data_IF_254044158427
#
_entry.id   IF_254044158427
#
_cell.length_a   1.000
_cell.length_b   1.000
_cell.length_c   1.000
_cell.angle_alpha   90.00
_cell.angle_beta   90.00
_cell.angle_gamma   90.00
#
_symmetry.space_group_name_H-M   'P 1'
#
loop_
_entity.id
_entity.type
_entity.pdbx_description
1 polymer ?
#
# COMPACT_ATOMS: atom_id res chain seq x y z
N UNK A 1 9.10 80.50 20.15
CA UNK A 1 10.18 79.49 20.04
C UNK A 1 9.06 78.64 21.29
N UNK A 2 8.92 77.47 20.16
CA UNK A 2 8.24 76.75 21.03
C UNK A 2 8.34 75.33 21.20
N UNK A 3 9.40 74.70 21.89
CA UNK A 3 9.94 72.69 22.08
C UNK A 3 8.49 72.01 22.13
N UNK A 4 8.64 71.11 21.23
CA UNK A 4 7.75 70.04 21.50
C UNK A 4 8.53 69.05 21.58
N UNK A 5 8.44 68.56 23.33
CA UNK A 5 8.84 67.13 23.52
C UNK A 5 8.27 65.87 22.70
N UNK A 6 8.93 64.82 22.19
CA UNK A 6 7.77 63.49 21.99
C UNK A 6 8.51 62.94 22.88
N UNK A 7 7.51 62.04 23.26
CA UNK A 7 7.68 60.93 24.29
C UNK A 7 7.55 59.87 23.19
N UNK A 8 8.42 58.98 23.48
CA UNK A 8 8.56 57.39 22.53
C UNK A 8 8.48 56.64 23.83
N UNK A 9 7.18 56.20 23.74
CA UNK A 9 6.73 55.45 24.65
C UNK A 9 7.14 53.79 23.92
N UNK A 10 8.11 52.72 24.23
CA UNK A 10 8.58 51.80 24.12
C UNK A 10 7.89 50.46 24.45
N UNK A 11 7.19 49.94 23.58
CA UNK A 11 6.44 48.69 23.27
C UNK A 11 7.17 47.86 23.86
N UNK A 12 7.05 47.26 24.92
CA UNK A 12 8.09 45.48 25.10
C UNK A 12 7.28 44.25 24.32
N UNK A 13 7.28 44.09 23.68
CA UNK A 13 6.69 42.46 22.65
C UNK A 13 7.43 41.95 24.14
N UNK A 14 6.79 40.89 24.45
CA UNK A 14 6.82 39.42 25.14
C UNK A 14 6.43 38.69 24.53
N UNK A 15 7.62 38.61 23.56
CA UNK A 15 8.04 36.82 22.90
C UNK A 15 7.89 35.58 23.98
N UNK A 16 6.71 34.87 24.28
CA UNK A 16 6.72 33.55 24.40
C UNK A 16 7.30 32.09 23.86
N UNK A 17 8.34 32.50 23.88
CA UNK A 17 8.81 31.04 23.16
C UNK A 17 7.87 29.76 23.49
N UNK A 18 6.99 30.03 22.43
CA UNK A 18 6.40 28.19 23.17
C UNK A 18 7.53 26.97 22.92
N UNK A 19 7.59 26.12 23.78
CA UNK A 19 8.44 25.38 23.42
C UNK A 19 8.19 24.20 23.02
N UNK A 20 7.65 23.70 21.98
CA UNK A 20 7.32 23.19 21.04
C UNK A 20 8.52 21.65 21.33
N UNK A 21 8.45 20.66 22.22
CA UNK A 21 8.96 19.62 22.84
C UNK A 21 8.37 19.00 21.65
N UNK A 22 9.52 18.47 20.82
CA UNK A 22 9.07 17.62 19.72
C UNK A 22 9.00 16.21 20.40
N UNK A 23 8.19 15.49 20.44
CA UNK A 23 8.00 14.33 20.73
C UNK A 23 8.53 13.49 19.91
N UNK A 24 9.66 13.26 19.60
CA UNK A 24 10.30 11.94 19.45
C UNK A 24 9.07 10.83 18.76
N UNK A 25 8.74 11.03 17.56
CA UNK A 25 7.87 9.65 17.39
C UNK A 25 9.01 8.67 17.17
N UNK A 26 8.16 7.99 18.46
CA UNK A 26 9.53 6.33 18.67
C UNK A 26 8.81 5.66 17.32
N UNK A 27 9.69 5.56 16.53
CA UNK A 27 9.11 4.82 15.18
C UNK A 27 9.01 3.33 16.13
N UNK A 28 7.63 3.08 15.54
CA UNK A 28 7.50 1.76 15.47
C UNK A 28 8.69 0.51 14.95
N UNK A 29 9.00 -0.24 16.07
CA UNK A 29 9.96 -1.47 15.81
C UNK A 29 9.04 -2.38 14.98
N UNK A 30 9.80 -2.37 13.63
CA UNK A 30 8.92 -3.22 12.68
C UNK A 30 9.09 -4.72 13.40
N UNK A 31 7.39 -4.94 13.04
CA UNK A 31 6.75 -7.02 13.20
C UNK A 31 6.83 -7.58 12.19
N UNK A 32 6.98 -7.04 10.61
CA UNK A 32 6.29 -7.98 9.72
C UNK A 32 7.67 -7.94 8.58
N UNK A 33 7.78 -8.97 8.43
CA UNK A 33 9.09 -8.70 7.03
C UNK A 33 8.14 -9.26 5.37
N UNK A 34 8.37 -8.56 4.68
CA UNK A 34 7.16 -8.99 3.32
C UNK A 34 8.25 -9.12 2.07
N UNK A 35 8.52 -10.12 1.54
CA UNK A 35 9.17 -10.56 0.20
C UNK A 35 7.80 -10.07 -1.13
N UNK A 36 8.34 -9.33 -1.95
CA UNK A 36 7.03 -9.65 -3.00
C UNK A 36 7.38 -10.11 -3.90
N UNK A 37 6.32 -11.12 -4.43
CA UNK A 37 6.84 -12.44 -5.41
C UNK A 37 6.48 -11.80 -6.67
N UNK A 38 5.43 -11.88 -7.48
CA UNK A 38 5.06 -11.78 -8.88
C UNK A 38 4.00 -11.16 -9.36
N UNK A 39 3.46 -10.61 -9.98
CA UNK A 39 1.64 -9.69 -10.16
C UNK A 39 1.39 -10.83 -11.26
N UNK A 40 0.21 -11.31 -10.77
CA UNK A 40 -0.60 -12.36 -11.38
C UNK A 40 -2.09 -11.53 -12.39
N UNK A 41 -1.60 -11.55 -13.88
CA UNK A 41 -3.16 -10.85 -14.02
C UNK A 41 -3.27 -11.45 -15.64
N UNK A 42 -4.43 -11.10 -16.10
CA UNK A 42 -4.61 -11.58 -17.69
C UNK A 42 -3.93 -11.25 -18.77
N UNK A 43 -4.22 -11.40 -19.86
CA UNK A 43 -3.26 -11.07 -21.02
C UNK A 43 -3.81 -9.48 -21.55
N UNK A 44 -4.82 -9.54 -20.81
CA UNK A 44 -5.36 -7.89 -21.49
C UNK A 44 -4.38 -6.95 -20.04
N UNK A 45 -3.71 -6.91 -19.02
CA UNK A 45 -2.92 -6.17 -18.61
C UNK A 45 -1.65 -6.35 -18.98
N UNK A 46 -0.98 -4.87 -19.97
CA UNK A 46 0.51 -5.20 -20.66
C UNK A 46 1.52 -5.32 -19.39
N UNK A 47 2.71 -5.63 -19.73
CA UNK A 47 4.00 -5.50 -19.21
C UNK A 47 4.18 -4.63 -18.18
N UNK A 48 4.53 -3.31 -18.53
CA UNK A 48 4.44 -1.69 -18.13
C UNK A 48 3.63 -1.98 -17.09
N UNK A 49 2.42 -1.94 -16.83
CA UNK A 49 1.26 -1.84 -15.97
C UNK A 49 1.68 -3.16 -14.93
N UNK A 50 2.03 -4.21 -15.08
CA UNK A 50 2.14 -5.42 -14.28
C UNK A 50 3.51 -4.85 -13.90
N UNK A 51 4.84 -4.55 -14.23
CA UNK A 51 5.90 -3.83 -13.39
C UNK A 51 5.86 -2.48 -12.55
N UNK A 52 4.59 -1.78 -13.15
CA UNK A 52 4.00 -0.65 -12.12
C UNK A 52 3.55 -1.22 -10.78
N UNK A 53 2.43 -1.76 -11.34
CA UNK A 53 2.01 -2.89 -9.46
C UNK A 53 2.85 -2.91 -9.05
N UNK A 54 3.47 -4.09 -9.02
CA UNK A 54 4.65 -4.71 -8.23
C UNK A 54 5.61 -3.56 -7.48
N UNK A 55 5.85 -2.28 -8.16
CA UNK A 55 6.70 -0.91 -7.49
C UNK A 55 5.71 -0.13 -6.84
N UNK A 56 4.74 -0.23 -6.96
CA UNK A 56 3.43 0.52 -6.20
C UNK A 56 3.38 -0.36 -4.94
N UNK A 57 2.80 -1.68 -5.11
CA UNK A 57 3.13 -2.43 -3.98
C UNK A 57 4.42 -2.37 -3.19
N UNK A 58 5.60 -2.52 -3.97
CA UNK A 58 6.98 -2.27 -2.80
C UNK A 58 6.81 -0.94 -1.84
N UNK A 59 6.17 -0.10 -2.47
CA UNK A 59 6.17 1.27 -2.34
C UNK A 59 5.49 1.60 -1.21
N UNK A 60 4.33 1.63 -1.03
CA UNK A 60 2.83 1.28 0.17
C UNK A 60 3.62 0.50 0.75
N UNK A 61 4.30 -0.54 0.79
CA UNK A 61 4.76 -1.73 2.20
C UNK A 61 5.93 -0.78 2.52
N UNK A 62 6.78 -0.65 1.73
CA UNK A 62 7.92 0.41 2.40
C UNK A 62 7.74 1.81 3.48
N UNK A 63 6.40 2.28 2.99
CA UNK A 63 6.24 3.45 3.50
C UNK A 63 5.69 3.34 5.19
N UNK A 64 5.48 2.14 5.33
CA UNK A 64 4.64 1.72 6.69
C UNK A 64 5.83 1.20 7.80
N UNK A 65 5.75 1.45 9.05
CA UNK A 65 7.03 1.87 9.95
C UNK A 65 6.77 0.46 10.51
N UNK A 66 5.76 -0.45 10.59
CA UNK A 66 5.74 -1.94 11.02
C UNK A 66 6.25 -2.88 10.40
N UNK A 67 6.52 -3.12 8.76
CA UNK A 67 7.30 -3.79 7.71
C UNK A 67 8.94 -3.21 7.55
N UNK A 68 9.31 -4.27 7.44
CA UNK A 68 11.00 -4.36 7.04
C UNK A 68 11.02 -4.94 5.62
N UNK A 69 11.41 -3.93 4.60
CA UNK A 69 11.83 -4.30 3.68
C UNK A 69 12.67 -5.15 3.50
N UNK A 70 13.70 -5.18 4.19
CA UNK A 70 15.60 -5.30 4.11
C UNK A 70 15.51 -6.27 5.36
N UNK A 71 15.92 -7.71 5.47
CA UNK A 71 16.56 -8.43 6.38
C UNK A 71 18.04 -8.78 6.31
N UNK A 72 19.05 -8.22 5.35
CA UNK A 72 20.59 -8.10 4.98
C UNK A 72 20.76 -9.03 3.50
N UNK A 73 22.08 -8.44 2.99
CA UNK A 73 22.15 -8.90 1.89
C UNK A 73 22.34 -10.24 1.89
N UNK A 74 22.16 -10.89 0.96
CA UNK A 74 21.89 -12.60 0.80
C UNK A 74 21.39 -13.40 1.24
N UNK A 75 20.15 -12.89 2.07
CA UNK A 75 19.11 -13.99 3.11
C UNK A 75 18.14 -14.07 2.31
N UNK A 76 17.36 -13.31 1.00
CA UNK A 76 16.24 -13.57 0.51
C UNK A 76 16.11 -15.09 -0.43
N UNK A 77 15.46 -16.06 0.10
CA UNK A 77 15.09 -16.42 -0.90
C UNK A 77 13.98 -17.27 -1.29
N UNK A 78 13.84 -17.46 -2.95
CA UNK A 78 12.43 -17.73 -3.85
C UNK A 78 11.66 -18.40 -3.09
N UNK A 79 10.43 -18.68 -3.83
CA UNK A 79 9.73 -19.60 -2.93
C UNK A 79 10.13 -20.98 -4.34
N UNK A 80 10.23 -22.11 -2.75
CA UNK A 80 11.14 -23.38 -3.57
C UNK A 80 12.21 -23.45 -3.29
N UNK A 81 12.87 -22.44 -3.20
CA UNK A 81 14.22 -22.38 -2.66
C UNK A 81 14.59 -23.03 -1.27
N UNK A 82 15.49 -23.43 -0.32
CA UNK A 82 15.73 -23.67 0.93
C UNK A 82 15.75 -21.91 1.63
N UNK A 83 14.68 -22.13 2.19
CA UNK A 83 14.21 -21.23 3.18
C UNK A 83 15.18 -21.06 4.72
N UNK A 84 15.49 -21.95 4.99
CA UNK A 84 16.00 -22.06 6.50
C UNK A 84 16.71 -21.26 6.62
N UNK A 85 18.11 -20.50 6.08
CA UNK A 85 18.46 -19.46 6.81
C UNK A 85 17.72 -18.08 6.94
N UNK A 86 16.42 -17.97 6.19
CA UNK A 86 15.83 -16.44 5.90
C UNK A 86 14.73 -16.86 7.28
N UNK A 87 14.33 -18.31 7.42
CA UNK A 87 13.43 -18.31 8.40
C UNK A 87 14.37 -18.04 10.06
N UNK A 88 15.20 -18.85 9.79
CA UNK A 88 16.30 -18.21 11.32
C UNK A 88 16.52 -16.75 11.66
N UNK A 89 16.85 -15.83 10.46
CA UNK A 89 17.25 -14.63 10.15
C UNK A 89 15.65 -13.57 10.69
N UNK A 90 14.42 -14.33 10.63
CA UNK A 90 13.30 -13.92 10.75
C UNK A 90 12.97 -13.99 12.11
N UNK A 91 13.81 -15.31 12.89
CA UNK A 91 12.91 -15.54 14.08
C UNK A 91 14.51 -14.97 14.92
N UNK A 92 15.64 -14.61 14.54
CA UNK A 92 16.56 -13.72 15.25
C UNK A 92 15.51 -12.35 15.52
N UNK A 93 15.43 -11.58 14.62
CA UNK A 93 14.76 -10.57 14.73
C UNK A 93 13.65 -10.37 15.55
N UNK A 94 12.61 -11.30 15.59
CA UNK A 94 11.38 -11.09 15.58
C UNK A 94 10.52 -10.76 15.33
N UNK A 95 10.56 -11.12 13.66
CA UNK A 95 9.71 -10.37 12.48
C UNK A 95 9.08 -11.84 12.10
N UNK A 96 7.99 -11.64 11.72
CA UNK A 96 7.05 -12.39 10.73
C UNK A 96 7.43 -11.77 9.41
N UNK A 97 7.62 -13.19 8.88
CA UNK A 97 7.59 -12.93 7.23
C UNK A 97 6.20 -13.56 6.30
N UNK A 98 6.43 -13.24 5.29
CA UNK A 98 5.20 -13.50 4.32
C UNK A 98 5.34 -13.14 2.71
N UNK A 99 5.54 -14.03 2.23
CA UNK A 99 5.29 -13.83 0.51
C UNK A 99 4.26 -13.12 0.02
N UNK A 100 4.40 -11.98 -0.37
CA UNK A 100 3.53 -10.78 -0.98
C UNK A 100 2.96 -11.33 -2.25
N UNK A 101 1.77 -11.18 -3.06
CA UNK A 101 1.56 -11.85 -4.41
C UNK A 101 0.16 -10.77 -4.83
N UNK A 102 0.55 -9.75 -5.83
CA UNK A 102 -0.63 -9.21 -6.32
C UNK A 102 -0.95 -10.09 -7.37
N UNK A 103 -2.74 -10.02 -7.44
CA UNK A 103 -3.29 -10.41 -8.25
C UNK A 103 -4.43 -9.32 -9.01
N UNK A 104 -4.22 -8.99 -9.83
CA UNK A 104 -5.14 -7.93 -11.33
C UNK A 104 -6.52 -9.01 -11.29
N UNK A 105 -7.50 -8.85 -10.74
CA UNK A 105 -8.60 -10.16 -10.54
C UNK A 105 -8.91 -9.39 -12.39
N UNK A 106 -9.97 -7.92 -11.67
CA UNK A 106 -10.35 -7.72 -12.90
C UNK A 106 -9.88 -5.91 -13.86
N UNK A 107 -9.84 -5.62 -15.29
CA UNK A 107 -9.15 -4.68 -15.58
C UNK A 107 -10.07 -4.42 -16.71
N UNK A 108 -10.87 -3.42 -16.85
CA UNK A 108 -11.67 -2.91 -17.77
C UNK A 108 -10.92 -1.38 -18.14
N UNK A 109 -11.09 -1.60 -19.55
CA UNK A 109 -10.98 -0.33 -20.06
C UNK A 109 -11.85 0.39 -21.37
N UNK A 110 -12.95 1.14 -20.93
CA UNK A 110 -13.98 1.75 -21.99
C UNK A 110 -13.43 3.52 -22.63
N UNK A 111 -13.15 2.84 -24.06
CA UNK A 111 -13.32 4.40 -24.30
C UNK A 111 -14.56 4.71 -25.35
N UNK A 112 -15.00 6.25 -25.10
CA UNK A 112 -16.41 6.72 -25.54
C UNK A 112 -16.03 8.25 -26.48
N UNK A 113 -16.51 8.05 -27.39
CA UNK A 113 -16.79 9.54 -28.27
C UNK A 113 -17.79 10.33 -27.67
N UNK A 114 -17.52 11.32 -26.55
CA UNK A 114 -18.53 11.99 -26.32
C UNK A 114 -19.42 13.18 -27.17
N UNK A 115 -18.92 13.46 -28.44
CA UNK A 115 -19.25 14.09 -29.01
C UNK A 115 -18.67 13.01 -30.88
N UNK A 116 -19.36 13.17 -31.65
CA UNK A 116 -18.91 12.73 -32.82
C UNK A 116 -18.02 13.51 -33.50
N UNK A 117 -16.87 13.37 -33.95
CA UNK A 117 -15.74 13.85 -34.77
C UNK A 117 -15.22 15.16 -33.66
N UNK A 118 -15.07 15.12 -32.22
CA UNK A 118 -14.51 15.87 -31.21
C UNK A 118 -13.38 15.42 -31.34
N UNK A 119 -12.22 16.26 -30.67
CA UNK A 119 -11.12 15.63 -30.78
C UNK A 119 -10.52 15.15 -29.04
N UNK A 120 -11.50 15.29 -28.61
CA UNK A 120 -11.51 14.66 -26.75
C UNK A 120 -12.13 13.09 -26.71
N UNK A 121 -11.67 12.31 -26.02
CA UNK A 121 -12.34 10.55 -25.83
C UNK A 121 -11.97 10.87 -24.48
N UNK A 122 -13.51 9.88 -23.93
CA UNK A 122 -13.64 9.84 -22.45
C UNK A 122 -13.07 8.63 -22.06
N UNK A 123 -12.20 8.02 -21.60
CA UNK A 123 -11.63 7.04 -21.26
C UNK A 123 -11.92 6.75 -19.47
N UNK A 124 -12.86 5.22 -19.62
CA UNK A 124 -13.18 4.77 -18.42
C UNK A 124 -12.50 3.59 -18.27
N UNK A 125 -11.57 3.61 -17.02
CA UNK A 125 -10.62 2.16 -16.54
C UNK A 125 -11.11 1.76 -14.88
N UNK A 126 -11.08 0.72 -15.04
CA UNK A 126 -11.55 -0.10 -13.52
C UNK A 126 -10.75 -1.11 -13.40
N UNK A 127 -10.46 -0.99 -12.08
CA UNK A 127 -9.22 -2.47 -12.08
C UNK A 127 -9.70 -2.66 -10.41
N UNK A 128 -9.66 -4.33 -10.11
CA UNK A 128 -10.32 -5.00 -8.86
C UNK A 128 -8.68 -5.58 -8.61
N UNK A 129 -7.65 -5.53 -7.59
CA UNK A 129 -6.38 -6.50 -7.15
C UNK A 129 -6.94 -7.12 -6.17
N UNK A 130 -6.25 -7.56 -6.06
CA UNK A 130 -6.14 -8.60 -4.64
C UNK A 130 -4.88 -9.00 -4.02
N UNK A 131 -4.26 -8.55 -2.61
CA UNK A 131 -2.71 -8.84 -2.44
C UNK A 131 -3.32 -10.07 -1.35
N UNK A 132 -2.20 -10.72 -1.25
CA UNK A 132 -2.19 -12.06 -0.94
C UNK A 132 -1.44 -11.97 -0.49
N UNK A 133 -1.23 -12.42 1.23
CA UNK A 133 0.29 -12.77 1.90
C UNK A 133 0.14 -14.12 2.32
N UNK A 134 1.48 -15.15 2.01
CA UNK A 134 1.51 -16.41 2.48
C UNK A 134 2.97 -16.22 3.58
N UNK A 135 2.63 -17.35 4.74
CA UNK A 135 3.53 -17.31 5.82
C UNK A 135 5.22 -17.60 5.40
N UNK A 136 6.43 -17.53 6.00
CA UNK A 136 7.54 -17.83 5.59
C UNK A 136 8.08 -18.84 7.07
N UNK A 137 7.89 -20.02 6.71
CA UNK A 137 8.10 -20.40 5.46
C UNK A 137 7.24 -21.86 5.13
N UNK A 138 6.26 -21.68 5.73
CA UNK A 138 5.14 -22.79 5.77
C UNK A 138 4.35 -22.73 4.71
N UNK A 139 4.67 -21.43 3.97
CA UNK A 139 3.66 -21.38 2.84
C UNK A 139 1.92 -21.07 3.17
N UNK A 140 1.22 -20.88 4.28
CA UNK A 140 -0.15 -21.10 4.59
C UNK A 140 -0.50 -19.01 4.48
N UNK A 141 -1.80 -19.67 3.86
CA UNK A 141 -2.02 -18.09 3.57
C UNK A 141 -2.61 -17.27 4.98
N UNK A 142 -2.07 -16.16 5.17
CA UNK A 142 -2.00 -15.32 6.64
C UNK A 142 -3.11 -14.54 5.75
N UNK A 143 -2.98 -13.61 4.78
CA UNK A 143 -4.34 -12.32 4.78
C UNK A 143 -4.55 -12.45 3.17
N UNK A 144 -5.09 -11.86 2.85
CA UNK A 144 -6.15 -11.22 1.88
C UNK A 144 -6.45 -10.23 1.71
N UNK A 145 -6.35 -9.29 1.17
CA UNK A 145 -6.79 -7.41 1.17
C UNK A 145 -7.28 -7.70 -0.41
N UNK A 146 -8.51 -6.88 -0.33
CA UNK A 146 -8.79 -6.41 -1.75
C UNK A 146 -9.08 -4.84 -2.24
N UNK A 147 -9.03 -4.31 -3.30
CA UNK A 147 -8.80 -3.36 -3.79
C UNK A 147 -9.55 -3.00 -4.94
N UNK A 148 -10.47 -2.20 -4.75
CA UNK A 148 -10.93 -2.01 -6.19
C UNK A 148 -10.95 0.12 -6.30
N UNK A 149 -10.87 0.26 -7.56
CA UNK A 149 -10.48 1.85 -7.53
C UNK A 149 -11.00 1.85 -9.66
N UNK A 150 -11.49 3.23 -9.88
CA UNK A 150 -11.71 3.15 -11.22
C UNK A 150 -11.52 5.07 -11.90
N UNK A 151 -11.18 5.37 -12.59
CA UNK A 151 -10.91 6.55 -12.97
C UNK A 151 -11.56 6.91 -14.39
N UNK A 152 -12.56 8.03 -14.32
CA UNK A 152 -13.55 8.28 -16.01
C UNK A 152 -12.31 9.83 -16.41
N UNK A 153 -11.93 9.87 -17.38
CA UNK A 153 -10.97 11.19 -17.76
C UNK A 153 -11.34 11.59 -18.99
N UNK A 154 -11.25 12.55 -19.62
CA UNK A 154 -11.75 13.20 -20.52
C UNK A 154 -10.01 13.16 -21.26
N UNK A 155 -9.62 12.75 -22.28
CA UNK A 155 -8.46 12.52 -22.84
C UNK A 155 -8.31 13.10 -24.20
N UNK A 156 -6.83 14.00 -25.11
CA UNK A 156 -7.48 14.32 -26.04
C UNK A 156 -6.73 13.41 -27.03
N UNK A 157 -7.07 13.35 -27.98
CA UNK A 157 -6.50 11.99 -28.93
C UNK A 157 -5.05 12.24 -29.57
N UNK A 158 -4.50 13.22 -29.37
CA UNK A 158 -2.81 13.46 -29.56
C UNK A 158 -1.98 12.93 -28.56
N UNK A 159 -3.10 12.91 -27.05
CA UNK A 159 -1.88 12.02 -26.29
C UNK A 159 -2.40 10.84 -25.65
N UNK A 160 -3.85 9.93 -26.00
CA UNK A 160 -4.11 8.63 -25.53
C UNK A 160 -3.45 7.72 -25.36
N UNK A 161 -2.33 7.65 -25.65
CA UNK A 161 -1.50 6.75 -25.30
C UNK A 161 -0.73 6.94 -24.07
N UNK A 162 -0.06 8.06 -24.06
CA UNK A 162 0.25 8.53 -22.67
C UNK A 162 -0.75 8.50 -21.47
N UNK A 163 -1.82 9.37 -21.79
CA UNK A 163 -2.67 9.82 -20.82
C UNK A 163 -3.35 8.41 -20.43
N UNK A 164 -3.72 7.33 -21.50
CA UNK A 164 -4.13 6.16 -20.64
C UNK A 164 -2.81 5.26 -20.14
N UNK A 165 -2.17 5.73 -19.88
CA UNK A 165 -0.78 5.01 -19.26
C UNK A 165 -0.89 5.63 -17.48
N UNK A 166 -0.94 7.12 -17.87
CA UNK A 166 -1.03 7.78 -16.60
C UNK A 166 -2.55 7.02 -15.61
N UNK A 167 -3.28 7.10 -16.57
CA UNK A 167 -4.33 6.91 -15.56
C UNK A 167 -4.98 5.20 -15.36
N UNK A 168 -3.62 4.37 -15.83
CA UNK A 168 -3.67 2.91 -15.86
C UNK A 168 -2.69 3.08 -14.27
N UNK A 169 -2.21 3.68 -13.80
CA UNK A 169 -1.17 3.93 -13.19
C UNK A 169 -1.23 4.70 -11.72
N UNK A 170 -2.44 5.23 -11.88
CA UNK A 170 -3.31 6.01 -10.87
C UNK A 170 -4.15 4.98 -10.55
N UNK A 171 -4.94 4.34 -11.18
CA UNK A 171 -6.25 3.79 -10.95
C UNK A 171 -5.49 2.28 -10.05
N UNK A 172 -4.51 1.76 -10.87
CA UNK A 172 -3.57 0.26 -10.41
C UNK A 172 -3.03 0.88 -8.64
N UNK A 173 -2.73 1.79 -8.27
CA UNK A 173 -2.01 2.62 -6.97
C UNK A 173 -2.50 2.86 -6.39
N UNK A 174 -4.30 3.15 -6.05
CA UNK A 174 -5.22 3.36 -5.68
C UNK A 174 -5.90 1.24 -5.04
N UNK A 175 -5.83 1.23 -6.27
CA UNK A 175 -6.39 -0.43 -5.72
C UNK A 175 -5.26 -1.29 -5.03
N UNK A 176 -4.14 -0.99 -5.12
CA UNK A 176 -3.22 -2.02 -4.48
C UNK A 176 -3.25 -1.19 -3.04
N UNK A 177 -3.44 0.16 -2.76
CA UNK A 177 -3.46 1.16 -1.56
C UNK A 177 -4.70 0.64 -0.61
N UNK A 178 -5.65 0.68 -1.36
CA UNK A 178 -6.89 0.01 -0.79
C UNK A 178 -7.08 -1.46 -0.27
N UNK A 179 -6.56 -2.55 -0.95
CA UNK A 179 -6.26 -3.90 -0.59
C UNK A 179 -5.08 -4.57 0.17
N UNK A 180 -3.84 -3.27 0.12
CA UNK A 180 -3.10 -3.01 1.24
C UNK A 180 -3.61 -2.98 2.68
N UNK A 181 -4.34 -2.05 3.10
CA UNK A 181 -4.91 -1.60 3.89
C UNK A 181 -5.82 -2.38 4.36
N UNK A 182 -6.27 -3.39 3.40
CA UNK A 182 -7.65 -4.19 4.49
C UNK A 182 -6.38 -5.61 4.40
N UNK A 183 -5.91 -6.01 4.28
CA UNK A 183 -4.48 -6.70 4.43
C UNK A 183 -4.48 -6.75 5.63
N UNK A 184 -3.74 -5.28 6.25
CA UNK A 184 -2.63 -5.05 7.10
C UNK A 184 -3.82 -4.92 8.20
N UNK A 185 -4.94 -4.23 7.90
CA UNK A 185 -6.28 -4.16 9.25
C UNK A 185 -6.56 -5.67 9.39
N UNK A 186 -6.39 -6.91 8.62
CA UNK A 186 -6.63 -8.44 8.42
C UNK A 186 -5.61 -8.61 9.58
N UNK A 187 -4.26 -8.33 9.55
CA UNK A 187 -3.03 -8.76 10.16
C UNK A 187 -2.98 -8.28 11.42
N UNK A 188 -3.57 -7.77 11.62
CA UNK A 188 -3.75 -6.46 13.70
C UNK A 188 -4.58 -7.28 14.17
N UNK A 189 -5.76 -7.64 13.64
CA UNK A 189 -6.99 -8.35 14.09
C UNK A 189 -6.69 -9.45 14.95
N UNK A 190 -7.14 -9.61 16.04
CA UNK A 190 -7.15 -10.99 17.25
C UNK A 190 -7.66 -12.07 16.74
N UNK A 191 -7.21 -13.26 16.24
CA UNK A 191 -7.60 -14.31 15.71
C UNK A 191 -8.24 -14.97 16.48
N UNK A 192 -9.90 -14.69 16.07
CA UNK A 192 -10.88 -14.92 17.21
C UNK A 192 -10.73 -16.30 16.98
N UNK A 193 -10.18 -16.81 18.66
CA UNK A 193 -10.11 -18.27 19.14
C UNK A 193 -11.38 -19.09 18.59
N UNK A 194 -11.48 -20.39 17.88
CA UNK A 194 -12.66 -21.21 17.55
C UNK A 194 -13.17 -21.11 18.80
N UNK A 195 -14.15 -20.74 19.10
CA UNK A 195 -15.45 -21.54 20.20
C UNK A 195 -15.55 -22.91 19.81
N UNK A 196 -15.03 -23.04 20.45
CA UNK A 196 -15.09 -25.11 20.92
C UNK A 196 -16.39 -24.90 21.32
N UNK A 197 -17.37 -25.00 20.53
CA UNK A 197 -19.01 -25.90 20.88
C UNK A 197 -18.79 -27.28 21.50
N UNK A 198 -18.34 -27.50 22.49
CA UNK A 198 -18.39 -28.61 22.91
C UNK A 198 -19.47 -29.06 23.07
N UNK A 199 -19.79 -30.09 22.35
CA UNK A 199 -21.24 -30.94 22.38
C UNK A 199 -21.38 -31.35 23.77
N UNK A 200 -22.42 -30.56 23.91
CA UNK A 200 -23.14 -31.42 25.14
C UNK A 200 -23.83 -32.59 24.72
N UNK A 201 -23.83 -33.82 24.51
CA UNK A 201 -24.47 -34.79 24.26
C UNK A 201 -24.97 -34.90 25.58
N UNK A 202 -26.03 -34.63 25.61
CA UNK A 202 -27.13 -34.94 27.33
C UNK A 202 -27.67 -36.61 26.56
N UNK A 203 -26.86 -37.27 27.14
CA UNK A 203 -27.77 -38.84 26.99
C UNK A 203 -28.72 -38.31 27.67
N UNK A 204 -30.36 -38.96 27.06
CA UNK A 204 -31.56 -39.48 27.43
C UNK A 204 -31.77 -40.60 27.17
#
# INVERSE_FOLDING_TARGET
>A
MKTCLFAIAALAVATSASVYTAHEAVAAEPKYYFQTQDVKAGPEVDAALKAYAMEALKADLAARPEWASDIGPGISARPGEDRSALAAELKKRNLRGFDVTVRIETFKKEMKDPKPGGRLKRLAMEMKVSVVGTTIPEAKLAFNGTGEAGIEAEVAEARLAADTANVGKEVIKDAIKQAVDQAVLKLSMPKSVPVNESRKKKKG
#
